data_IF_216483992786
#
_entry.id   IF_216483992786
#
_cell.length_a   1.000
_cell.length_b   1.000
_cell.length_c   1.000
_cell.angle_alpha   90.00
_cell.angle_beta   90.00
_cell.angle_gamma   90.00
#
_symmetry.space_group_name_H-M   'P 1'
#
loop_
_entity.id
_entity.type
_entity.pdbx_description
1 polymer ?
#
# COMPACT_ATOMS: atom_id res chain seq x y z
N UNK A 1 34.20 -18.01 -26.24
CA UNK A 1 34.91 -17.12 -25.58
C UNK A 1 34.28 -15.63 -25.62
N UNK A 2 33.99 -15.09 -26.70
CA UNK A 2 33.10 -14.19 -27.04
C UNK A 2 31.89 -14.08 -26.11
N UNK A 3 31.10 -15.34 -25.96
CA UNK A 3 29.77 -15.78 -25.26
C UNK A 3 30.29 -15.28 -23.51
N UNK A 4 30.91 -15.98 -22.92
CA UNK A 4 31.49 -15.85 -21.85
C UNK A 4 31.78 -14.21 -21.52
N UNK A 5 32.36 -13.28 -22.54
CA UNK A 5 32.87 -11.90 -22.47
C UNK A 5 31.44 -11.71 -22.09
N UNK A 6 30.74 -12.01 -23.24
CA UNK A 6 29.66 -10.48 -23.19
C UNK A 6 28.68 -11.24 -21.47
N UNK A 7 28.67 -12.81 -21.24
CA UNK A 7 28.04 -12.62 -19.82
C UNK A 7 28.46 -12.10 -18.62
N UNK A 8 30.19 -11.89 -18.43
CA UNK A 8 30.68 -11.74 -17.82
C UNK A 8 30.12 -9.70 -17.93
N UNK A 9 29.68 -9.15 -18.74
CA UNK A 9 29.61 -8.30 -18.89
C UNK A 9 27.81 -7.50 -18.54
N UNK A 10 27.13 -8.92 -18.87
CA UNK A 10 26.22 -8.51 -17.85
C UNK A 10 25.88 -8.48 -16.37
N UNK A 11 26.53 -9.36 -15.96
CA UNK A 11 26.67 -10.16 -14.29
C UNK A 11 27.31 -8.77 -13.88
N UNK A 12 28.37 -8.36 -14.74
CA UNK A 12 29.04 -7.43 -13.74
C UNK A 12 28.35 -5.68 -13.57
N UNK A 13 26.86 -5.71 -14.49
CA UNK A 13 26.29 -4.98 -14.54
C UNK A 13 24.73 -5.19 -12.98
N UNK A 14 24.57 -6.49 -13.36
CA UNK A 14 23.52 -7.15 -11.98
C UNK A 14 24.17 -6.52 -11.05
N UNK A 15 25.85 -6.94 -10.89
CA UNK A 15 26.25 -6.86 -9.46
C UNK A 15 26.49 -5.15 -9.28
N UNK A 16 26.38 -4.26 -10.23
CA UNK A 16 26.42 -2.82 -9.99
C UNK A 16 24.64 -2.38 -9.43
N UNK A 17 24.04 -3.05 -9.68
CA UNK A 17 22.58 -2.81 -9.71
C UNK A 17 22.39 -3.26 -8.23
N UNK A 18 22.65 -4.39 -7.63
CA UNK A 18 22.83 -5.31 -6.51
C UNK A 18 23.89 -3.96 -5.42
N UNK A 19 24.51 -3.77 -5.53
CA UNK A 19 25.77 -2.78 -5.03
C UNK A 19 24.83 -1.59 -4.64
N UNK A 20 24.16 -0.91 -5.62
CA UNK A 20 23.39 0.64 -5.66
C UNK A 20 21.91 0.50 -4.74
N UNK A 21 21.33 -1.48 -4.70
CA UNK A 21 20.47 -1.54 -4.20
C UNK A 21 20.87 -1.57 -2.71
N UNK A 22 22.04 -2.03 -1.97
CA UNK A 22 22.52 -2.05 -0.84
C UNK A 22 22.74 -1.40 -0.40
N UNK A 23 23.50 0.12 -0.78
CA UNK A 23 24.20 0.97 -0.50
C UNK A 23 22.58 1.83 -0.24
N UNK A 24 21.56 2.11 -1.00
CA UNK A 24 20.64 2.78 -0.95
C UNK A 24 19.86 2.13 0.68
N UNK A 25 19.46 0.93 0.70
CA UNK A 25 18.93 0.48 1.85
C UNK A 25 20.04 0.61 2.92
N UNK A 26 21.71 0.42 2.80
CA UNK A 26 22.60 0.82 4.08
C UNK A 26 22.18 2.26 4.89
N UNK A 27 21.91 3.37 3.75
CA UNK A 27 22.08 4.46 3.71
C UNK A 27 20.62 4.89 4.61
N UNK A 28 19.40 4.36 3.90
CA UNK A 28 17.87 4.62 4.64
C UNK A 28 18.12 3.50 6.40
N UNK A 29 18.96 2.79 6.46
CA UNK A 29 18.48 1.71 7.70
C UNK A 29 19.51 3.10 8.66
N UNK A 30 20.68 3.83 7.99
CA UNK A 30 21.65 4.99 9.05
C UNK A 30 20.20 5.83 9.48
N UNK A 31 19.84 6.89 8.57
CA UNK A 31 18.95 7.52 8.66
C UNK A 31 17.53 6.50 9.69
N UNK A 32 17.71 5.71 9.71
CA UNK A 32 16.48 4.80 10.59
C UNK A 32 17.08 5.03 12.42
N UNK A 33 18.44 4.08 12.27
CA UNK A 33 19.20 4.16 13.35
C UNK A 33 19.13 5.61 14.15
N UNK A 34 19.59 6.59 12.81
CA UNK A 34 19.67 7.76 13.61
C UNK A 34 18.59 8.65 14.63
N UNK A 35 17.21 8.22 13.73
CA UNK A 35 15.55 8.36 14.38
C UNK A 35 15.33 7.47 15.64
N UNK A 36 16.23 6.42 15.25
CA UNK A 36 16.04 5.43 16.79
C UNK A 36 16.47 5.80 17.98
N UNK A 37 17.87 6.40 17.75
CA UNK A 37 18.52 7.06 18.69
C UNK A 37 18.23 8.25 19.35
N UNK A 38 17.45 9.15 18.25
CA UNK A 38 16.52 10.10 18.33
C UNK A 38 15.53 10.11 19.51
N UNK A 39 14.71 8.72 19.19
CA UNK A 39 13.45 7.88 20.08
C UNK A 39 14.10 8.02 21.41
N UNK A 40 14.91 7.19 21.18
CA UNK A 40 15.76 6.83 22.76
C UNK A 40 16.01 7.89 23.60
N UNK A 41 16.84 8.95 22.97
CA UNK A 41 16.58 10.61 23.90
C UNK A 41 15.63 11.19 24.33
N UNK A 42 14.37 10.69 23.77
CA UNK A 42 13.24 11.21 24.32
C UNK A 42 12.63 10.35 25.17
N UNK A 43 12.69 8.97 24.79
CA UNK A 43 12.51 8.40 26.10
C UNK A 43 12.80 8.09 27.52
N UNK A 44 14.45 8.44 27.40
CA UNK A 44 14.68 8.95 28.31
C UNK A 44 14.17 10.10 29.10
N UNK A 45 13.98 11.20 28.66
CA UNK A 45 13.50 12.25 28.96
C UNK A 45 12.53 11.91 29.55
N UNK A 46 11.88 10.93 29.16
CA UNK A 46 10.19 11.10 29.70
C UNK A 46 9.88 10.14 30.99
N UNK A 47 11.10 9.63 31.48
CA UNK A 47 11.44 9.08 32.72
C UNK A 47 11.57 9.35 33.88
N UNK A 48 11.81 10.56 33.34
CA UNK A 48 11.93 12.28 34.66
C UNK A 48 10.72 12.49 35.16
N UNK A 49 10.58 11.87 36.40
CA UNK A 49 9.44 12.65 37.24
C UNK A 49 8.80 13.98 37.38
N UNK A 50 9.84 14.90 36.91
CA UNK A 50 9.73 16.01 37.17
C UNK A 50 8.57 16.66 36.48
N UNK A 51 8.34 15.91 34.99
CA UNK A 51 7.35 16.34 33.76
C UNK A 51 6.12 17.33 34.45
N UNK A 52 5.67 17.61 33.96
CA UNK A 52 4.17 18.01 34.06
C UNK A 52 3.54 16.58 32.73
N UNK A 53 2.06 16.48 32.85
CA UNK A 53 0.86 15.67 31.89
C UNK A 53 1.34 16.11 30.17
N UNK A 54 1.37 17.59 30.56
CA UNK A 54 1.44 18.67 29.50
C UNK A 54 2.98 18.22 28.35
N UNK A 55 3.73 18.07 29.38
CA UNK A 55 5.23 17.95 28.57
C UNK A 55 5.14 16.84 28.07
N UNK A 56 4.92 15.51 28.92
CA UNK A 56 4.73 14.17 28.64
C UNK A 56 4.37 14.31 26.85
N UNK A 57 2.88 14.65 27.00
CA UNK A 57 2.23 14.87 25.68
C UNK A 57 2.74 15.37 24.70
N UNK A 58 3.48 16.21 25.19
CA UNK A 58 4.58 16.84 24.03
C UNK A 58 5.40 15.88 23.32
N UNK A 59 6.10 15.35 24.39
CA UNK A 59 7.54 13.89 23.91
C UNK A 59 6.55 13.22 23.45
N UNK A 60 5.26 12.38 24.03
CA UNK A 60 5.05 11.45 23.28
C UNK A 60 4.86 12.11 21.76
N UNK A 61 3.52 13.63 21.45
CA UNK A 61 3.60 13.72 19.85
C UNK A 61 4.74 13.51 18.91
N UNK A 62 6.18 13.89 19.72
CA UNK A 62 7.29 14.02 18.95
C UNK A 62 7.77 12.74 18.49
N UNK A 63 7.86 11.85 19.64
CA UNK A 63 8.00 10.52 19.73
C UNK A 63 7.15 9.68 18.60
N UNK A 64 5.91 9.97 18.42
CA UNK A 64 4.71 9.17 17.50
C UNK A 64 5.26 9.67 16.14
N UNK A 65 5.78 11.19 15.69
CA UNK A 65 6.13 11.57 14.56
C UNK A 65 7.76 10.86 13.68
N UNK A 66 8.70 10.71 15.17
CA UNK A 66 9.80 9.70 14.53
C UNK A 66 9.62 8.47 14.28
N UNK A 67 8.32 7.39 15.28
CA UNK A 67 8.09 6.29 14.60
C UNK A 67 7.31 6.74 13.20
N UNK A 68 6.25 7.58 13.18
CA UNK A 68 6.06 7.35 11.51
C UNK A 68 6.61 7.91 10.26
N UNK A 69 8.09 8.81 10.91
CA UNK A 69 8.84 9.11 10.04
C UNK A 69 9.67 7.97 9.65
N UNK A 70 10.12 6.79 10.53
CA UNK A 70 11.11 5.41 10.39
C UNK A 70 9.90 4.88 9.34
N UNK A 71 8.55 4.72 9.63
CA UNK A 71 7.64 3.92 8.60
C UNK A 71 8.00 4.71 7.30
N UNK A 72 7.96 5.55 7.04
CA UNK A 72 7.57 6.26 5.75
C UNK A 72 8.99 6.10 5.42
N UNK A 73 10.10 6.07 6.06
CA UNK A 73 11.53 6.59 5.05
C UNK A 73 11.36 4.29 4.66
N UNK A 74 11.12 3.36 5.96
CA UNK A 74 10.83 1.47 5.50
C UNK A 74 10.15 1.56 4.48
N UNK A 75 9.03 2.34 3.98
CA UNK A 75 8.43 1.79 2.31
C UNK A 75 8.73 3.11 1.77
N UNK A 76 9.12 3.60 2.03
CA UNK A 76 9.82 4.89 0.66
C UNK A 76 11.16 4.54 0.01
N UNK A 77 12.16 3.60 1.02
CA UNK A 77 12.91 3.48 0.32
C UNK A 77 12.69 2.53 -0.91
N UNK A 78 12.75 2.91 -2.14
CA UNK A 78 12.51 1.94 -3.34
C UNK A 78 13.99 2.07 -4.39
N UNK A 79 14.28 1.49 -4.87
CA UNK A 79 15.52 1.42 -5.92
C UNK A 79 14.84 0.16 -7.17
N UNK A 80 14.71 0.51 -8.70
CA UNK A 80 14.48 -0.44 -9.50
C UNK A 80 12.99 -1.43 -9.32
N UNK A 81 12.11 -0.61 -8.55
CA UNK A 81 10.98 -1.36 -8.35
C UNK A 81 10.62 -2.22 -7.22
N UNK A 82 11.98 -2.46 -6.31
CA UNK A 82 12.37 -3.07 -5.28
C UNK A 82 12.37 -2.34 -4.06
N UNK A 83 11.42 -2.54 -2.90
CA UNK A 83 11.56 -1.85 -1.57
C UNK A 83 12.36 -3.07 -0.48
N UNK A 84 13.72 -2.77 -0.40
CA UNK A 84 14.13 -3.75 0.60
C UNK A 84 14.20 -3.48 2.21
N UNK A 85 13.35 -2.73 2.36
CA UNK A 85 13.38 -2.19 3.53
C UNK A 85 11.62 -2.25 4.07
N UNK A 86 10.50 -2.86 3.53
CA UNK A 86 9.68 -2.47 3.39
C UNK A 86 8.89 -3.83 4.18
N UNK A 87 7.87 -3.97 4.48
CA UNK A 87 7.55 -5.70 5.34
C UNK A 87 7.47 -6.35 4.61
N UNK A 88 7.76 -7.90 4.64
CA UNK A 88 7.56 -8.71 4.02
C UNK A 88 5.83 -8.99 3.79
N UNK A 89 4.90 -8.97 4.92
CA UNK A 89 3.08 -9.28 4.97
C UNK A 89 2.74 -8.00 5.10
N UNK A 90 2.53 -6.97 4.23
CA UNK A 90 1.59 -5.78 4.63
C UNK A 90 0.35 -5.88 4.54
N UNK A 91 0.24 -5.33 6.03
CA UNK A 91 -1.66 -5.57 6.00
C UNK A 91 -2.17 -4.66 4.81
N UNK A 92 -3.12 -4.80 4.33
CA UNK A 92 -3.57 -4.58 3.58
C UNK A 92 -4.64 -3.26 4.60
N UNK A 93 -4.56 -1.80 4.27
CA UNK A 93 -5.23 -1.08 4.39
C UNK A 93 -7.02 -1.46 4.36
N UNK A 94 -7.34 -1.28 5.56
CA UNK A 94 -9.01 -1.75 5.02
C UNK A 94 -9.98 -0.85 4.07
N UNK A 95 -10.71 -1.54 3.45
CA UNK A 95 -11.01 -0.84 1.90
C UNK A 95 -11.86 0.26 2.29
N UNK A 96 -11.50 1.61 1.34
CA UNK A 96 -12.78 2.87 1.75
C UNK A 96 -13.57 2.60 0.59
N UNK A 97 -14.95 2.90 0.95
CA UNK A 97 -15.93 3.52 0.08
C UNK A 97 -15.66 5.00 -0.17
N UNK A 98 -14.99 5.34 -1.41
CA UNK A 98 -14.33 6.64 -1.31
C UNK A 98 -13.84 7.16 0.30
N UNK A 99 -14.49 7.99 1.02
CA UNK A 99 -13.95 8.59 2.30
C UNK A 99 -15.03 7.60 3.75
N UNK A 100 -15.76 6.95 2.97
CA UNK A 100 -16.60 6.20 4.12
C UNK A 100 -15.63 4.85 4.61
N UNK A 101 -15.40 5.10 5.90
CA UNK A 101 -14.63 3.29 6.16
C UNK A 101 -15.58 2.53 7.11
N UNK A 102 -15.39 1.35 6.72
CA UNK A 102 -16.11 0.19 7.06
C UNK A 102 -15.88 0.14 8.59
N UNK A 103 -17.34 -0.14 9.10
CA UNK A 103 -17.88 -0.12 10.82
C UNK A 103 -17.21 -0.26 11.54
N UNK A 104 -16.14 -2.00 11.19
CA UNK A 104 -15.19 -2.38 12.07
C UNK A 104 -13.66 -0.98 12.37
N UNK A 105 -13.62 -0.22 11.53
CA UNK A 105 -12.76 0.98 11.73
C UNK A 105 -13.26 2.03 12.51
N UNK A 106 -14.43 2.24 12.24
CA UNK A 106 -15.37 3.23 13.23
C UNK A 106 -16.03 3.04 14.62
N UNK A 107 -15.95 1.90 14.29
CA UNK A 107 -16.51 1.24 15.66
C UNK A 107 -15.62 -0.26 16.18
N UNK A 108 -13.78 -0.09 16.52
CA UNK A 108 -13.20 -1.15 16.80
C UNK A 108 -13.39 -1.95 17.95
N UNK A 109 -14.91 -1.74 18.87
CA UNK A 109 -15.08 -2.23 19.66
C UNK A 109 -16.03 -2.48 20.13
N UNK A 110 -16.64 -3.68 19.95
CA UNK A 110 -18.31 -4.23 20.39
C UNK A 110 -18.66 -2.87 21.41
N UNK A 111 -20.50 -2.59 21.19
CA UNK A 111 -21.31 -2.17 22.28
C UNK A 111 -20.50 -1.25 22.88
N UNK A 112 -19.27 -0.34 22.61
CA UNK A 112 -18.32 0.66 23.13
C UNK A 112 -19.41 2.28 22.29
N UNK A 113 -19.72 2.78 23.12
CA UNK A 113 -19.87 4.52 22.70
C UNK A 113 -18.63 5.24 22.35
N UNK A 114 -18.92 5.77 20.87
CA UNK A 114 -17.84 6.65 20.21
C UNK A 114 -19.12 7.96 19.80
N UNK A 115 -18.06 9.05 20.21
CA UNK A 115 -18.53 10.86 19.79
C UNK A 115 -18.13 11.10 18.49
N UNK A 116 -19.12 11.64 17.90
CA UNK A 116 -19.33 11.89 16.58
C UNK A 116 -19.68 13.63 16.60
N UNK A 117 -19.72 14.55 15.61
CA UNK A 117 -20.36 15.76 15.45
C UNK A 117 -21.33 15.75 14.48
N UNK A 118 -22.55 16.38 14.44
CA UNK A 118 -23.19 15.96 13.58
C UNK A 118 -23.29 16.43 12.18
N UNK A 119 -23.91 16.71 11.22
CA UNK A 119 -24.03 17.11 9.78
C UNK A 119 -24.66 16.21 9.06
N UNK A 120 -24.57 15.77 7.99
CA UNK A 120 -25.04 15.13 6.85
C UNK A 120 -23.66 14.05 6.98
N UNK A 121 -23.42 13.21 7.40
CA UNK A 121 -21.88 12.11 7.46
C UNK A 121 -22.72 10.71 7.24
N UNK A 122 -21.94 10.45 6.20
CA UNK A 122 -21.77 9.18 6.02
C UNK A 122 -21.10 8.46 6.77
N UNK A 123 -21.27 7.92 7.66
CA UNK A 123 -20.79 7.59 9.05
C UNK A 123 -19.85 6.15 8.94
N UNK A 124 -20.64 5.37 8.11
CA UNK A 124 -19.64 3.78 8.26
C UNK A 124 -20.17 3.14 7.05
N UNK A 125 -19.87 2.00 6.44
CA UNK A 125 -20.66 1.44 5.51
C UNK A 125 -20.33 -0.34 6.22
N UNK A 126 -21.45 -1.33 5.74
CA UNK A 126 -21.47 -2.42 6.63
C UNK A 126 -21.33 -3.69 5.33
N UNK A 127 -20.25 -4.17 5.10
CA UNK A 127 -19.76 -5.09 4.26
C UNK A 127 -20.82 -6.27 4.13
N UNK A 128 -21.14 -6.74 2.82
CA UNK A 128 -21.88 -7.61 2.79
C UNK A 128 -20.81 -9.21 3.52
N UNK A 129 -22.48 -9.87 3.74
CA UNK A 129 -21.37 -11.41 4.23
C UNK A 129 -21.50 -10.97 6.26
N UNK A 130 -22.14 -9.59 6.80
CA UNK A 130 -22.38 -9.40 8.17
C UNK A 130 -23.13 -9.78 8.49
N UNK A 131 -23.30 -9.93 9.95
CA UNK A 131 -24.57 -10.47 10.76
C UNK A 131 -24.57 -10.13 11.75
N UNK A 132 -25.99 -10.52 12.60
CA UNK A 132 -26.18 -9.63 13.30
C UNK A 132 -26.30 -8.12 13.82
N UNK A 133 -26.10 -7.42 12.82
CA UNK A 133 -25.74 -5.84 12.94
C UNK A 133 -26.80 -4.89 14.03
N UNK A 134 -26.08 -4.37 14.93
CA UNK A 134 -27.37 -2.95 15.84
C UNK A 134 -26.32 -2.30 15.63
N UNK A 135 -26.99 -0.64 15.25
CA UNK A 135 -26.37 0.20 15.46
C UNK A 135 -27.34 1.34 16.11
N UNK A 136 -26.97 2.00 17.15
CA UNK A 136 -27.63 2.44 17.84
C UNK A 136 -26.77 3.76 18.16
N UNK A 137 -27.64 4.96 17.74
CA UNK A 137 -27.22 6.50 18.24
C UNK A 137 -27.90 6.75 19.46
N UNK A 138 -27.41 8.06 20.08
CA UNK A 138 -28.01 8.99 21.09
C UNK A 138 -27.41 10.28 21.23
N UNK A 139 -28.84 10.88 20.18
CA UNK A 139 -28.91 13.01 19.88
C UNK A 139 -28.03 13.50 21.53
N UNK A 140 -27.11 14.35 21.46
CA UNK A 140 -26.59 14.76 22.60
C UNK A 140 -27.19 16.37 22.74
N UNK A 141 -27.87 16.35 21.93
CA UNK A 141 -28.17 18.47 21.53
C UNK A 141 -29.63 18.75 21.09
N UNK A 142 -29.43 19.07 20.17
CA UNK A 142 -30.34 19.22 19.00
C UNK A 142 -30.77 17.41 18.44
N UNK A 143 -31.37 17.59 17.28
CA UNK A 143 -32.31 16.22 16.75
C UNK A 143 -30.70 15.05 15.78
N UNK A 144 -30.79 14.36 15.54
CA UNK A 144 -29.68 13.57 15.12
C UNK A 144 -30.51 11.96 14.70
N UNK A 145 -30.47 11.93 13.18
CA UNK A 145 -31.43 10.56 12.87
C UNK A 145 -30.49 9.58 12.33
N UNK A 146 -30.28 8.50 12.33
CA UNK A 146 -30.14 7.02 11.33
C UNK A 146 -30.24 6.95 9.94
N UNK A 147 -29.61 7.35 9.26
CA UNK A 147 -30.18 6.59 8.08
C UNK A 147 -29.46 5.78 7.29
N UNK A 148 -30.41 4.84 6.66
CA UNK A 148 -29.88 3.31 6.28
C UNK A 148 -30.18 3.22 4.42
N UNK A 149 -28.63 3.28 3.60
CA UNK A 149 -29.02 3.62 2.22
C UNK A 149 -28.20 2.02 1.38
N UNK A 150 -28.90 1.76 0.25
CA UNK A 150 -27.71 0.85 -0.54
C UNK A 150 -27.03 1.92 -1.12
N UNK A 151 -25.69 0.79 -1.85
CA UNK A 151 -24.64 1.72 -2.81
C UNK A 151 -25.76 2.45 -3.78
N UNK A 152 -26.45 2.05 -4.29
CA UNK A 152 -27.53 2.58 -5.71
C UNK A 152 -28.57 3.64 -5.20
N UNK A 153 -28.54 4.14 -3.76
CA UNK A 153 -29.10 5.06 -3.42
C UNK A 153 -30.59 5.11 -3.01
N UNK A 154 -30.90 3.71 -2.74
CA UNK A 154 -32.04 3.39 -2.12
C UNK A 154 -31.99 3.64 -0.66
N UNK A 155 -32.58 4.20 -0.31
CA UNK A 155 -33.26 4.48 1.49
C UNK A 155 -34.24 3.39 2.41
N UNK A 156 -33.27 2.41 3.19
CA UNK A 156 -34.16 1.43 3.44
C UNK A 156 -34.74 1.58 4.76
N UNK A 157 -33.74 2.64 5.43
CA UNK A 157 -34.52 2.76 7.31
C UNK A 157 -33.96 4.23 7.72
N UNK A 158 -35.07 5.02 8.02
CA UNK A 158 -34.75 6.45 8.70
C UNK A 158 -35.78 7.23 8.45
N UNK A 159 -35.82 8.72 8.01
CA UNK A 159 -36.33 9.88 8.07
C UNK A 159 -36.43 9.92 6.48
N UNK A 160 -37.96 10.37 5.84
CA UNK A 160 -38.11 10.41 4.31
C UNK A 160 -37.51 12.48 4.03
N UNK A 161 -37.05 12.09 2.91
CA UNK A 161 -36.69 13.39 2.11
C UNK A 161 -37.27 14.12 1.49
N UNK A 162 -38.53 13.19 0.88
CA UNK A 162 -39.59 13.73 0.01
C UNK A 162 -41.23 13.93 0.62
N UNK A 163 -41.50 14.77 0.30
CA UNK A 163 -42.82 14.78 0.66
C UNK A 163 -43.39 15.93 1.18
N UNK A 164 -44.94 16.00 1.95
CA UNK A 164 -45.37 17.44 2.36
C UNK A 164 -45.00 17.50 3.88
N UNK A 165 -43.90 16.64 4.57
CA UNK A 165 -43.33 17.38 5.80
C UNK A 165 -42.09 16.16 6.05
N UNK A 166 -40.96 17.11 5.23
CA UNK A 166 -40.13 16.06 5.49
C UNK A 166 -39.18 16.66 6.94
N UNK A 167 -38.27 16.04 7.50
CA UNK A 167 -37.60 15.86 8.03
C UNK A 167 -37.37 17.21 8.47
N UNK A 168 -37.03 17.49 9.96
CA UNK A 168 -36.30 18.61 10.12
C UNK A 168 -34.73 18.56 10.33
N UNK A 169 -34.05 17.65 10.41
CA UNK A 169 -32.38 17.14 10.35
C UNK A 169 -32.21 17.60 8.59
N UNK A 170 -32.95 16.50 7.81
CA UNK A 170 -32.37 17.10 6.47
C UNK A 170 -32.78 18.52 5.89
N UNK A 171 -33.92 19.21 6.18
CA UNK A 171 -33.98 20.59 5.82
C UNK A 171 -33.08 21.39 6.37
N UNK A 172 -32.83 21.05 7.70
CA UNK A 172 -31.90 22.07 8.37
C UNK A 172 -30.25 21.82 7.90
N UNK A 173 -30.00 20.96 7.28
CA UNK A 173 -28.91 20.94 6.18
C UNK A 173 -29.13 20.96 5.03
N UNK A 174 -29.92 21.63 4.48
CA UNK A 174 -30.38 21.97 3.08
C UNK A 174 -30.49 20.55 1.95
N UNK A 175 -31.08 19.35 2.11
CA UNK A 175 -31.68 18.36 1.75
C UNK A 175 -33.19 18.50 1.93
N UNK A 176 -33.89 18.86 0.81
CA UNK A 176 -35.11 19.50 0.86
C UNK A 176 -35.91 18.56 -0.13
N UNK A 177 -35.31 17.59 -0.80
CA UNK A 177 -35.77 16.76 -2.41
C UNK A 177 -34.92 15.99 -2.40
N UNK A 178 -35.42 14.60 -3.64
CA UNK A 178 -34.32 13.92 -4.37
C UNK A 178 -33.23 14.18 -4.90
N UNK A 179 -33.41 15.94 -5.85
CA UNK A 179 -32.29 16.90 -6.64
C UNK A 179 -31.39 16.87 -5.58
N UNK A 180 -31.67 17.61 -4.71
CA UNK A 180 -30.56 17.91 -2.91
C UNK A 180 -29.29 17.02 -2.65
N UNK A 181 -30.64 16.06 -2.34
CA UNK A 181 -29.79 14.41 -1.77
C UNK A 181 -29.31 13.83 -3.17
N UNK A 182 -29.51 13.86 -4.18
CA UNK A 182 -29.02 13.33 -5.42
C UNK A 182 -26.68 14.19 -5.49
N UNK A 183 -27.42 15.24 -4.99
CA UNK A 183 -26.24 16.29 -5.47
C UNK A 183 -25.23 16.22 -3.98
N UNK A 184 -25.59 15.91 -2.41
CA UNK A 184 -25.03 16.36 -1.60
C UNK A 184 -24.70 14.70 -1.16
N UNK A 185 -25.67 13.85 -0.92
CA UNK A 185 -25.21 12.98 -0.20
C UNK A 185 -24.44 11.56 -1.14
N UNK A 186 -25.51 11.68 -2.54
CA UNK A 186 -25.13 10.33 -3.43
C UNK A 186 -24.14 10.35 -4.08
N UNK A 187 -22.57 10.77 -3.53
CA UNK A 187 -21.63 10.67 -4.44
C UNK A 187 -20.60 9.51 -3.90
N UNK A 188 -19.77 9.39 -4.91
CA UNK A 188 -18.76 8.18 -4.77
C UNK A 188 -17.96 8.74 -3.61
N UNK A 189 -17.56 9.98 -3.27
CA UNK A 189 -17.28 10.52 -2.11
C UNK A 189 -17.21 10.03 -0.64
N UNK A 190 -18.96 9.86 -0.67
CA UNK A 190 -20.06 9.45 0.26
C UNK A 190 -19.81 7.86 0.52
N UNK A 191 -19.39 7.31 -0.69
CA UNK A 191 -19.51 5.66 -0.48
C UNK A 191 -20.40 5.02 -1.39
N UNK A 192 -21.49 5.55 -2.10
CA UNK A 192 -22.55 5.64 -3.41
C UNK A 192 -21.80 5.02 -4.46
N UNK A 193 -22.66 4.05 -5.29
CA UNK A 193 -21.31 3.99 -6.67
C UNK A 193 -22.42 5.21 -7.68
N UNK A 194 -21.26 5.14 -8.67
CA UNK A 194 -21.06 6.18 -9.91
C UNK A 194 -22.48 6.06 -10.28
N UNK A 195 -23.39 7.18 -10.73
CA UNK A 195 -24.66 7.28 -10.70
C UNK A 195 -25.89 6.57 -9.75
N UNK A 196 -25.52 6.77 -8.66
CA UNK A 196 -26.80 6.51 -7.58
C UNK A 196 -27.75 7.38 -7.74
N UNK A 197 -28.90 7.01 -7.48
CA UNK A 197 -30.31 7.91 -7.24
C UNK A 197 -31.10 7.71 -5.99
N UNK A 198 -31.49 8.99 -5.37
CA UNK A 198 -32.23 8.59 -4.27
C UNK A 198 -33.81 8.02 -4.74
N UNK A 199 -33.61 6.99 -3.78
CA UNK A 199 -34.88 6.15 -3.88
C UNK A 199 -35.28 5.42 -2.46
N UNK A 200 -36.80 6.24 -2.29
CA UNK A 200 -37.44 5.91 -1.10
C UNK A 200 -38.43 4.76 -1.03
N UNK A 201 -38.54 4.31 -2.03
CA UNK A 201 -39.52 3.29 -2.48
C UNK A 201 -40.07 2.36 -1.42
N UNK A 202 -38.55 1.90 -0.80
CA UNK A 202 -38.82 0.88 0.53
C UNK A 202 -38.49 1.14 1.62
N UNK A 203 -38.40 2.83 1.85
CA UNK A 203 -38.34 3.28 2.99
C UNK A 203 -39.01 2.92 4.35
N UNK A 204 -38.51 1.98 5.75
CA UNK A 204 -39.41 1.97 6.64
C UNK A 204 -38.75 3.29 7.59
N UNK A 205 -39.91 4.04 8.01
CA UNK A 205 -39.74 5.42 9.33
C UNK A 205 -40.30 4.66 10.91
N UNK A 206 -39.38 4.95 11.43
CA UNK A 206 -39.97 5.20 13.06
C UNK A 206 -41.46 5.02 13.23
N UNK A 207 -41.89 4.37 14.23
CA UNK A 207 -42.66 4.50 14.65
C UNK A 207 -43.48 5.79 15.11
N UNK A 208 -44.70 6.00 15.17
CA UNK A 208 -45.03 7.29 15.52
C UNK A 208 -45.45 6.79 17.72
N UNK A 209 -44.71 5.76 18.00
CA UNK A 209 -44.73 5.70 19.38
C UNK A 209 -43.42 4.97 20.14
N UNK A 210 -42.34 5.40 20.34
CA UNK A 210 -40.98 5.69 20.72
C UNK A 210 -40.74 4.35 21.52
N UNK A 211 -40.42 2.68 20.63
CA UNK A 211 -39.99 2.03 21.09
C UNK A 211 -38.45 1.21 20.80
N UNK A 212 -37.58 1.21 21.51
CA UNK A 212 -36.20 1.22 21.02
C UNK A 212 -36.43 -0.34 20.97
N UNK A 213 -37.18 -1.29 21.19
CA UNK A 213 -37.21 -2.76 21.12
C UNK A 213 -38.28 -3.29 19.98
N UNK A 214 -38.93 -2.10 19.58
CA UNK A 214 -40.02 -2.43 18.72
C UNK A 214 -39.57 -1.65 17.51
N UNK A 215 -40.54 -1.12 16.80
CA UNK A 215 -39.88 -0.36 15.62
C UNK A 215 -40.69 -0.47 14.12
N UNK A 216 -40.76 -0.56 13.02
CA UNK A 216 -40.51 -0.79 11.28
C UNK A 216 -39.86 -2.03 11.11
N UNK A 217 -40.15 -2.84 10.16
CA UNK A 217 -39.85 -3.94 9.87
C UNK A 217 -39.54 -4.13 8.04
N UNK A 218 -38.61 -4.21 7.55
CA UNK A 218 -38.41 -4.21 6.14
C UNK A 218 -38.08 -5.69 5.76
N UNK A 219 -38.02 -6.12 4.97
CA UNK A 219 -37.57 -7.56 4.31
C UNK A 219 -37.23 -7.36 2.89
N UNK A 220 -36.19 -6.76 2.95
CA UNK A 220 -35.10 -6.16 1.61
C UNK A 220 -34.14 -6.94 0.89
N UNK A 221 -33.99 -7.33 -0.39
CA UNK A 221 -32.97 -8.60 -0.47
C UNK A 221 -32.58 -9.62 0.17
N UNK A 222 -33.37 -10.11 1.10
CA UNK A 222 -33.00 -11.30 1.98
C UNK A 222 -32.56 -10.62 3.09
N UNK A 223 -32.40 -9.22 3.74
CA UNK A 223 -32.33 -9.38 4.78
C UNK A 223 -33.38 -8.79 5.45
N UNK A 224 -33.66 -8.68 6.80
CA UNK A 224 -34.77 -8.16 7.70
C UNK A 224 -34.33 -7.34 8.42
N UNK A 225 -34.22 -5.96 8.27
CA UNK A 225 -34.11 -4.44 8.86
C UNK A 225 -34.91 -3.93 9.63
N UNK A 226 -34.83 -3.59 10.58
CA UNK A 226 -35.81 -2.88 11.67
C UNK A 226 -35.02 -1.65 12.49
N UNK A 227 -36.18 -0.87 12.15
CA UNK A 227 -35.65 0.51 12.19
C UNK A 227 -36.75 1.20 13.59
N UNK A 228 -36.10 1.48 14.79
CA UNK A 228 -36.65 2.01 15.61
C UNK A 228 -36.03 3.29 15.77
N UNK A 229 -37.00 4.72 15.94
CA UNK A 229 -36.83 6.12 16.27
C UNK A 229 -37.74 6.81 17.36
N UNK A 230 -37.08 7.84 17.84
CA UNK A 230 -37.77 8.11 18.68
C UNK A 230 -39.05 9.11 18.45
N UNK A 231 -39.58 9.20 17.27
CA UNK A 231 -40.85 9.08 16.63
C UNK A 231 -41.10 10.69 16.07
N UNK A 232 -40.09 11.50 15.76
CA UNK A 232 -40.25 12.96 16.31
C UNK A 232 -40.22 13.31 15.23
N UNK A 233 -40.43 12.52 13.82
CA UNK A 233 -40.94 13.27 12.21
C UNK A 233 -41.51 13.85 11.95
N UNK A 234 -42.37 14.59 12.99
CA UNK A 234 -43.67 15.22 12.54
C UNK A 234 -43.98 16.78 12.77
N UNK A 235 -44.11 17.56 12.16
CA UNK A 235 -44.26 18.85 12.50
C UNK A 235 -45.53 18.83 13.49
N UNK A 236 -44.84 19.45 14.52
CA UNK A 236 -45.45 19.41 15.98
C UNK A 236 -46.94 20.33 15.34
N UNK A 237 -47.95 19.63 15.48
CA UNK A 237 -49.51 20.45 15.45
C UNK A 237 -49.93 21.84 16.43
N UNK A 238 -49.22 21.30 17.54
CA UNK A 238 -49.61 22.48 18.57
C UNK A 238 -48.83 23.53 18.45
N UNK A 239 -47.90 23.87 17.71
CA UNK A 239 -47.06 25.22 17.98
C UNK A 239 -46.09 25.67 16.10
N UNK A 240 -46.69 24.66 15.30
CA UNK A 240 -47.17 25.49 13.61
C UNK A 240 -45.79 25.05 13.61
N UNK A 241 -44.51 24.58 14.24
CA UNK A 241 -42.74 24.48 14.16
C UNK A 241 -42.59 22.97 13.62
N UNK A 242 -41.44 22.85 13.43
CA UNK A 242 -41.14 21.48 12.85
C UNK A 242 -40.54 20.90 14.90
N UNK A 243 -41.00 19.17 14.70
CA UNK A 243 -40.44 18.66 15.65
C UNK A 243 -38.86 18.76 15.81
N UNK A 244 -38.11 19.31 16.59
CA UNK A 244 -36.77 19.22 16.78
C UNK A 244 -36.33 18.37 17.54
N UNK A 245 -37.10 17.46 17.46
CA UNK A 245 -36.17 15.87 18.17
C UNK A 245 -36.36 15.88 19.63
N UNK A 246 -36.76 16.97 20.11
CA UNK A 246 -36.76 16.91 21.64
C UNK A 246 -38.12 16.71 22.14
N UNK A 247 -38.21 16.03 22.34
CA UNK A 247 -39.53 14.96 23.04
C UNK A 247 -38.65 14.50 24.30
N UNK A 248 -37.65 15.26 24.84
CA UNK A 248 -37.61 15.18 26.20
C UNK A 248 -37.09 14.23 27.20
N UNK A 249 -36.86 12.85 26.08
CA UNK A 249 -36.85 11.95 27.34
C UNK A 249 -35.55 10.36 26.72
N UNK A 250 -36.26 10.50 25.32
CA UNK A 250 -35.58 9.48 24.19
C UNK A 250 -34.85 10.04 22.80
N UNK A 251 -33.62 10.38 23.31
CA UNK A 251 -33.22 10.42 21.90
C UNK A 251 -31.91 9.49 21.49
N UNK A 252 -32.69 8.29 21.38
CA UNK A 252 -31.99 7.03 20.65
C UNK A 252 -32.66 6.27 19.68
N UNK A 253 -32.02 6.03 18.74
CA UNK A 253 -32.17 5.57 17.18
C UNK A 253 -31.59 4.49 17.00
N UNK A 254 -32.34 3.49 16.52
CA UNK A 254 -31.45 1.79 16.52
C UNK A 254 -31.78 1.12 15.11
N UNK A 255 -30.76 1.14 14.35
CA UNK A 255 -31.42 0.16 13.13
C UNK A 255 -30.50 -1.15 13.67
N UNK A 256 -31.76 -2.63 13.25
CA UNK A 256 -31.11 -3.80 13.20
C UNK A 256 -31.19 -4.25 11.96
N UNK A 257 -29.80 -4.95 11.87
CA UNK A 257 -29.65 -5.88 9.83
C UNK A 257 -29.49 -7.45 10.74
N UNK A 258 -30.27 -8.48 10.22
CA UNK A 258 -30.08 -9.59 10.53
C UNK A 258 -28.70 -10.61 10.05
N UNK A 259 -28.75 -10.14 8.24
CA UNK A 259 -28.00 -10.76 7.39
C UNK A 259 -27.77 -9.82 6.20
N UNK A 260 -26.29 -8.89 6.06
CA UNK A 260 -26.25 -8.18 5.24
C UNK A 260 -25.62 -8.72 4.05
N UNK A 261 -26.66 -8.96 2.76
CA UNK A 261 -26.31 -8.98 1.48
C UNK A 261 -25.53 -8.68 0.35
N UNK A 262 -25.65 -7.17 1.40
CA UNK A 262 -25.23 -6.26 -0.28
C UNK A 262 -24.63 -5.00 0.63
N UNK A 263 -23.10 -4.32 0.29
CA UNK A 263 -22.81 -3.26 0.85
C UNK A 263 -23.76 -2.52 1.12
N UNK A 264 -23.64 -1.74 2.18
CA UNK A 264 -24.84 -1.01 2.99
C UNK A 264 -24.01 0.40 3.73
N UNK A 265 -24.73 1.59 3.42
CA UNK A 265 -23.75 2.87 4.18
C UNK A 265 -25.28 3.22 5.11
N UNK A 266 -24.32 3.84 6.60
CA UNK A 266 -25.21 4.22 7.62
C UNK A 266 -24.95 5.43 7.62
N UNK A 267 -25.50 6.54 7.52
CA UNK A 267 -25.70 7.98 7.27
C UNK A 267 -26.32 8.44 8.54
N UNK A 268 -25.90 9.54 9.62
CA UNK A 268 -26.31 10.20 10.16
C UNK A 268 -26.62 11.67 10.05
N UNK A 269 -27.83 12.20 9.81
CA UNK A 269 -27.78 13.21 9.61
C UNK A 269 -27.98 14.37 10.72
N UNK A 270 -27.95 15.29 11.19
CA UNK A 270 -29.07 16.15 12.29
C UNK A 270 -27.51 17.44 12.72
N UNK A 271 -28.25 18.08 13.78
CA UNK A 271 -27.53 19.18 14.07
C UNK A 271 -26.50 18.78 15.62
N UNK A 272 -24.95 18.96 16.05
CA UNK A 272 -24.53 19.05 17.21
C UNK A 272 -23.52 18.10 17.27
N UNK A 273 -24.44 17.34 18.42
CA UNK A 273 -23.19 16.36 18.21
C UNK A 273 -23.80 14.82 19.03
N UNK A 274 -23.31 13.62 18.61
CA UNK A 274 -24.17 12.53 19.05
C UNK A 274 -23.03 11.25 19.30
N UNK A 275 -23.85 10.26 20.32
CA UNK A 275 -22.60 8.97 20.70
C UNK A 275 -23.25 7.99 19.37
N UNK A 276 -22.89 7.40 19.15
CA UNK A 276 -23.34 5.77 18.68
C UNK A 276 -22.45 4.72 18.66
N UNK A 277 -22.74 3.93 19.20
CA UNK A 277 -22.33 2.45 19.28
C UNK A 277 -23.08 1.18 18.26
N UNK A 278 -21.97 0.15 18.58
CA UNK A 278 -22.35 -1.35 16.97
C UNK A 278 -22.36 -2.43 18.06
N UNK A 279 -23.01 -3.07 17.74
CA UNK A 279 -22.91 -4.66 18.31
C UNK A 279 -22.90 -5.80 16.70
N UNK A 280 -22.55 -6.40 16.87
CA UNK A 280 -22.28 -8.09 15.64
C UNK A 280 -22.09 -8.46 15.73
N UNK A 281 -23.31 -9.73 14.94
CA UNK A 281 -22.51 -11.34 14.92
C UNK A 281 -20.83 -11.77 14.88
N UNK A 282 -20.98 -11.74 13.68
CA UNK A 282 -19.82 -11.52 12.12
C UNK A 282 -19.85 -10.37 11.46
N UNK A 283 -18.51 -9.58 11.52
CA UNK A 283 -18.43 -8.95 10.79
C UNK A 283 -17.10 -8.92 9.47
N UNK A 284 -17.77 -9.18 8.25
CA UNK A 284 -17.00 -9.39 6.92
C UNK A 284 -15.49 -8.44 7.10
N UNK A 285 -14.68 -9.04 6.62
CA UNK A 285 -13.89 -7.99 5.61
C UNK A 285 -14.06 -7.30 4.52
N UNK A 286 -13.90 -6.32 4.71
CA UNK A 286 -13.88 -5.16 3.23
C UNK A 286 -13.19 -6.02 1.83
N UNK A 287 -14.34 -5.97 0.88
CA UNK A 287 -13.97 -6.71 -0.24
C UNK A 287 -13.56 -5.91 -1.36
N UNK A 288 -13.29 -4.72 -1.26
CA UNK A 288 -12.54 -3.75 -1.70
C UNK A 288 -11.18 -3.66 -1.80
N UNK A 289 -10.46 -4.36 -2.70
CA UNK A 289 -8.82 -4.26 -2.71
C UNK A 289 -8.09 -2.25 -2.71
N UNK A 290 -7.18 -2.59 -2.24
CA UNK A 290 -6.77 -0.52 -2.35
C UNK A 290 -6.42 -0.91 -3.89
N UNK A 291 -6.83 0.05 -4.77
CA UNK A 291 -6.28 0.93 -6.16
C UNK A 291 -4.73 0.47 -6.30
N UNK A 292 -3.77 0.69 -4.68
CA UNK A 292 -2.34 0.60 -5.08
C UNK A 292 -1.70 -0.63 -4.29
N UNK A 293 -1.18 -1.71 -4.87
CA UNK A 293 -0.92 -2.85 -4.48
C UNK A 293 0.27 -1.95 -2.99
N UNK A 294 0.12 -2.75 -2.07
CA UNK A 294 1.06 -2.65 -0.81
C UNK A 294 2.20 -2.32 -1.07
N UNK A 295 3.49 -1.77 -0.62
CA UNK A 295 4.84 -1.88 -0.72
C UNK A 295 4.91 -3.15 -0.40
N UNK A 296 6.20 -4.19 -0.66
CA UNK A 296 6.13 -5.51 0.16
C UNK A 296 7.55 -5.42 -0.23
N UNK A 297 8.67 -5.91 0.46
CA UNK A 297 10.05 -6.38 0.29
C UNK A 297 10.14 -7.71 -0.02
N UNK A 298 10.76 -8.16 -0.98
CA UNK A 298 11.00 -9.68 -1.42
C UNK A 298 12.60 -9.97 -1.76
N UNK A 299 12.82 -11.38 -1.51
CA UNK A 299 14.52 -11.53 -1.54
C UNK A 299 15.00 -11.37 -2.94
N UNK A 300 15.53 -10.65 -3.22
CA UNK A 300 17.04 -10.53 -4.53
C UNK A 300 17.95 -11.28 -4.98
N UNK A 301 17.69 -12.20 -6.11
CA UNK A 301 18.53 -12.80 -6.43
C UNK A 301 19.79 -12.43 -7.51
N UNK A 302 20.66 -12.16 -6.77
CA UNK A 302 22.28 -11.82 -7.86
C UNK A 302 22.74 -12.50 -8.48
N UNK A 303 22.78 -12.64 -9.67
CA UNK A 303 24.07 -13.54 -10.68
C UNK A 303 25.47 -12.88 -10.23
N UNK A 304 26.25 -13.76 -9.45
CA UNK A 304 27.63 -13.96 -9.67
C UNK A 304 28.47 -14.11 -10.40
N UNK A 305 28.41 -15.39 -11.14
CA UNK A 305 29.35 -16.08 -12.08
C UNK A 305 27.95 -16.88 -13.48
N UNK A 306 28.01 -16.46 -14.46
CA UNK A 306 27.23 -17.35 -15.68
C UNK A 306 28.21 -17.68 -16.71
N UNK A 307 29.24 -18.33 -16.52
CA UNK A 307 30.12 -19.22 -17.61
C UNK A 307 29.64 -19.92 -18.69
N UNK A 308 29.90 -20.28 -19.65
CA UNK A 308 29.13 -20.85 -21.15
C UNK A 308 29.57 -22.12 -20.19
N UNK A 309 28.66 -23.06 -20.33
CA UNK A 309 29.01 -24.44 -19.87
C UNK A 309 29.03 -24.94 -18.33
N UNK A 310 29.29 -23.97 -17.51
CA UNK A 310 28.92 -23.74 -16.25
C UNK A 310 27.96 -23.54 -15.55
N UNK A 311 27.30 -24.10 -14.13
CA UNK A 311 26.21 -23.72 -13.80
C UNK A 311 26.20 -21.95 -12.69
N UNK A 312 25.00 -21.43 -13.19
CA UNK A 312 24.87 -20.18 -13.07
C UNK A 312 24.72 -20.19 -11.53
N UNK A 313 26.23 -19.71 -10.82
CA UNK A 313 25.72 -18.93 -9.37
C UNK A 313 25.12 -17.86 -9.14
N UNK A 314 24.51 -17.51 -8.24
CA UNK A 314 24.01 -16.77 -7.73
C UNK A 314 23.70 -16.34 -6.09
N UNK A 315 23.63 -15.28 -5.14
CA UNK A 315 23.31 -14.84 -4.14
C UNK A 315 22.23 -14.33 -4.08
N UNK A 316 21.49 -14.90 -2.65
CA UNK A 316 20.34 -13.95 -2.28
C UNK A 316 20.60 -12.87 -1.32
N UNK A 317 20.11 -11.76 -1.69
CA UNK A 317 19.85 -10.50 -1.11
C UNK A 317 18.66 -10.69 -0.15
N UNK A 318 18.98 -10.94 1.09
CA UNK A 318 17.65 -11.10 1.69
C UNK A 318 16.84 -9.89 2.35
N UNK A 319 15.38 -9.67 2.60
CA UNK A 319 15.19 -8.37 3.07
C UNK A 319 15.40 -8.12 3.91
N UNK A 320 15.23 -6.73 4.36
CA UNK A 320 16.12 -6.49 5.99
C UNK A 320 14.57 -5.48 6.27
N UNK A 321 13.06 -6.06 6.66
CA UNK A 321 12.01 -4.92 6.62
C UNK A 321 12.22 -3.82 8.24
N UNK A 322 12.13 -3.08 8.20
CA UNK A 322 12.69 -1.95 8.63
C UNK A 322 11.35 -0.89 9.34
N UNK A 323 10.50 -1.35 9.35
CA UNK A 323 9.20 -0.66 10.03
C UNK A 323 8.79 -0.74 11.28
N UNK A 324 7.98 0.06 12.09
CA UNK A 324 7.69 -0.31 13.64
C UNK A 324 7.43 -1.12 13.59
N UNK A 325 6.21 -1.75 12.95
CA UNK A 325 5.92 -3.55 13.71
C UNK A 325 6.64 -4.22 13.36
N UNK A 326 7.70 -4.39 12.72
CA UNK A 326 8.70 -5.27 12.22
C UNK A 326 9.41 -5.27 13.39
N UNK A 327 10.03 -3.77 13.60
CA UNK A 327 10.70 -3.38 14.15
C UNK A 327 10.52 -3.60 16.24
N UNK A 328 9.11 -4.42 16.19
CA UNK A 328 8.18 -4.14 17.86
C UNK A 328 8.57 -2.79 18.53
N UNK A 329 8.41 -1.68 17.94
CA UNK A 329 8.32 -0.92 18.63
C UNK A 329 6.89 0.42 18.40
N UNK A 330 5.81 -0.26 17.11
CA UNK A 330 4.97 0.37 17.02
C UNK A 330 4.03 0.63 18.13
N UNK A 331 3.96 -0.15 18.94
CA UNK A 331 2.66 0.17 20.16
C UNK A 331 3.56 0.59 21.34
N UNK A 332 4.76 1.17 21.10
CA UNK A 332 5.73 2.02 22.27
C UNK A 332 4.67 3.46 22.49
N UNK A 333 5.10 3.63 24.10
CA UNK A 333 4.52 5.28 24.44
C UNK A 333 5.56 5.51 25.63
N UNK A 334 5.78 6.97 25.10
CA UNK A 334 6.36 7.74 26.62
C UNK A 334 5.47 8.60 27.34
N UNK A 335 3.98 8.08 27.50
CA UNK A 335 2.96 9.09 28.11
C UNK A 335 3.20 8.70 29.76
N UNK A 336 3.67 7.50 30.55
CA UNK A 336 4.07 7.06 32.15
C UNK A 336 5.42 6.92 31.98
N UNK A 337 6.09 7.24 33.08
CA UNK A 337 7.41 6.79 33.11
C UNK A 337 7.57 5.13 32.98
N UNK A 338 6.49 4.24 33.45
CA UNK A 338 6.80 3.01 33.28
C UNK A 338 6.77 2.74 31.63
N UNK A 339 6.00 3.10 30.73
CA UNK A 339 6.08 3.15 29.58
C UNK A 339 7.07 3.62 28.57
N UNK A 340 7.76 4.54 29.38
CA UNK A 340 8.92 5.09 28.29
C UNK A 340 10.26 4.13 28.81
N UNK A 341 10.37 3.26 29.91
CA UNK A 341 11.18 2.47 30.27
C UNK A 341 10.99 1.11 29.41
N UNK A 342 9.85 0.72 29.40
CA UNK A 342 9.40 -0.33 28.26
C UNK A 342 9.81 0.07 27.14
N UNK A 343 9.88 1.09 26.10
CA UNK A 343 9.98 2.13 25.40
C UNK A 343 11.32 1.97 25.05
N UNK A 344 12.15 2.04 25.93
CA UNK A 344 13.83 1.85 25.78
C UNK A 344 14.41 0.75 25.65
N UNK A 345 13.91 -0.60 26.46
CA UNK A 345 13.87 -1.43 25.77
C UNK A 345 13.76 -2.46 24.70
N UNK A 346 12.60 -1.72 24.05
CA UNK A 346 12.18 -2.00 22.79
C UNK A 346 12.84 -1.31 21.57
N UNK A 347 13.56 0.27 21.42
CA UNK A 347 14.01 0.76 20.93
C UNK A 347 15.51 0.01 21.21
N UNK A 348 16.12 -0.06 22.19
CA UNK A 348 17.58 -0.76 22.26
C UNK A 348 17.61 -2.21 21.50
N UNK A 349 16.92 -2.95 21.06
CA UNK A 349 16.49 -4.07 20.63
C UNK A 349 16.15 -3.38 18.74
N UNK A 350 15.22 -2.57 18.83
CA UNK A 350 15.05 -2.31 17.46
C UNK A 350 16.38 -2.12 16.57
N UNK A 351 17.24 -1.39 17.45
CA UNK A 351 18.44 -0.77 17.30
C UNK A 351 19.65 -1.56 16.44
N UNK A 352 19.76 -3.27 17.83
CA UNK A 352 20.37 -3.75 17.73
C UNK A 352 19.59 -4.74 16.01
N UNK A 353 18.71 -4.71 15.59
CA UNK A 353 18.26 -5.07 15.08
C UNK A 353 18.63 -4.33 13.34
N UNK A 354 18.06 -3.08 13.46
CA UNK A 354 18.71 -2.39 12.61
C UNK A 354 20.39 -2.23 12.31
N UNK A 355 21.47 -2.68 13.03
CA UNK A 355 22.31 -2.05 13.10
C UNK A 355 23.02 -3.99 12.25
N UNK A 356 22.35 -4.76 12.82
CA UNK A 356 22.66 -6.10 12.09
C UNK A 356 21.97 -5.99 10.52
N UNK A 357 21.02 -5.55 10.22
CA UNK A 357 20.87 -5.20 8.51
C UNK A 357 21.88 -4.39 7.87
N UNK A 358 22.47 -3.58 8.99
CA UNK A 358 23.62 -2.59 8.28
C UNK A 358 24.48 -3.58 7.86
N UNK A 359 25.02 -4.41 9.00
CA UNK A 359 26.37 -5.11 8.80
C UNK A 359 25.81 -6.07 6.99
N UNK A 360 24.75 -6.24 7.45
CA UNK A 360 24.55 -7.50 6.42
C UNK A 360 24.54 -6.73 5.05
N UNK A 361 24.27 -5.71 4.59
CA UNK A 361 24.30 -4.95 3.55
C UNK A 361 26.11 -4.42 3.57
N UNK A 362 26.49 -4.26 4.01
CA UNK A 362 27.58 -3.88 4.23
C UNK A 362 28.81 -4.98 3.67
N UNK A 363 28.16 -6.25 4.40
CA UNK A 363 28.69 -7.30 3.93
C UNK A 363 28.68 -8.07 2.08
N UNK A 364 27.39 -7.61 2.07
CA UNK A 364 26.74 -7.77 0.33
C UNK A 364 27.64 -6.64 -0.53
N UNK A 365 27.54 -5.86 0.14
CA UNK A 365 28.64 -4.66 -0.61
C UNK A 365 30.08 -5.28 -0.80
N UNK A 366 30.46 -5.50 0.05
CA UNK A 366 31.95 -6.14 -0.24
C UNK A 366 32.01 -7.04 -0.77
N UNK A 367 31.11 -8.18 -1.03
CA UNK A 367 31.37 -9.75 -1.67
C UNK A 367 30.85 -9.69 -3.33
N UNK A 368 30.24 -8.39 -3.08
CA UNK A 368 29.92 -8.21 -4.92
C UNK A 368 30.86 -7.75 -5.20
N UNK A 369 31.47 -6.27 -4.60
CA UNK A 369 32.68 -5.58 -5.33
C UNK A 369 34.02 -6.82 -5.53
N UNK A 370 33.98 -7.57 -4.52
CA UNK A 370 35.27 -8.95 -4.88
C UNK A 370 34.85 -9.53 -6.00
N UNK A 371 33.29 -10.06 -5.90
CA UNK A 371 32.64 -10.54 -7.60
C UNK A 371 33.01 -9.93 -8.30
N UNK A 372 32.91 -8.64 -8.41
CA UNK A 372 33.04 -8.02 -9.62
C UNK A 372 34.57 -7.33 -10.42
N UNK A 373 35.59 -7.34 -9.02
CA UNK A 373 36.80 -7.51 -9.59
C UNK A 373 37.56 -8.53 -10.13
N UNK A 374 36.68 -9.72 -9.56
CA UNK A 374 37.07 -11.33 -10.49
C UNK A 374 36.95 -11.65 -11.47
N UNK A 375 35.45 -11.09 -12.11
CA UNK A 375 34.73 -10.75 -13.10
C UNK A 375 35.48 -10.03 -14.38
N UNK A 376 36.11 -9.13 -13.77
CA UNK A 376 36.75 -7.79 -14.44
C UNK A 376 38.24 -8.34 -14.88
N UNK A 377 39.23 -9.25 -13.89
CA UNK A 377 40.45 -10.28 -13.95
C UNK A 377 40.21 -11.05 -15.20
N UNK A 378 39.31 -11.71 -14.88
CA UNK A 378 38.44 -12.98 -16.01
C UNK A 378 38.25 -12.48 -17.37
N UNK A 379 37.56 -11.21 -17.24
CA UNK A 379 37.16 -10.35 -18.73
C UNK A 379 38.57 -10.15 -19.75
N UNK A 380 39.73 -9.72 -18.65
CA UNK A 380 40.66 -9.25 -19.28
C UNK A 380 41.68 -10.62 -19.89
N UNK A 381 41.90 -11.43 -19.00
CA UNK A 381 42.41 -12.69 -19.31
C UNK A 381 41.72 -13.51 -20.61
N UNK A 382 40.61 -13.63 -20.33
CA UNK A 382 39.27 -14.26 -21.61
C UNK A 382 39.75 -13.03 -23.33
N UNK A 383 39.81 -12.13 -22.71
CA UNK A 383 40.26 -11.40 -23.61
C UNK A 383 41.08 -11.50 -24.90
N UNK A 384 42.74 -11.30 -23.99
CA UNK A 384 43.86 -11.73 -24.15
C UNK A 384 43.52 -12.82 -25.10
N UNK A 385 43.06 -14.22 -24.31
CA UNK A 385 43.38 -15.18 -24.48
C UNK A 385 42.57 -15.11 -26.56
N UNK A 386 41.43 -14.51 -26.44
CA UNK A 386 40.51 -14.51 -27.70
C UNK A 386 41.74 -13.83 -28.59
N UNK A 387 41.76 -12.68 -28.27
CA UNK A 387 43.10 -11.84 -29.04
C UNK A 387 44.23 -12.95 -29.58
N UNK A 388 45.24 -13.57 -28.69
CA UNK A 388 45.75 -14.90 -29.58
C UNK A 388 45.60 -15.51 -30.18
N UNK A 389 44.36 -16.08 -30.11
CA UNK A 389 43.73 -17.00 -30.99
C UNK A 389 43.36 -16.28 -32.49
N UNK A 390 42.91 -15.49 -32.61
CA UNK A 390 42.68 -14.45 -33.67
C UNK A 390 43.89 -14.08 -34.10
N UNK A 391 44.04 -13.93 -33.61
CA UNK A 391 45.92 -13.04 -34.23
C UNK A 391 46.92 -14.42 -34.95
N UNK A 392 46.52 -15.65 -34.17
CA UNK A 392 47.60 -16.84 -34.65
C UNK A 392 46.72 -17.26 -36.41
N UNK A 393 45.27 -17.14 -36.23
CA UNK A 393 44.57 -17.44 -37.21
C UNK A 393 44.63 -16.45 -38.80
N UNK A 394 45.15 -15.13 -38.11
CA UNK A 394 45.04 -14.00 -39.26
C UNK A 394 46.41 -14.55 -39.61
N UNK A 395 47.74 -14.55 -38.74
CA UNK A 395 48.93 -14.78 -39.55
C UNK A 395 48.75 -16.30 -40.35
N UNK A 396 48.28 -17.13 -39.91
CA UNK A 396 48.04 -18.51 -40.45
C UNK A 396 47.44 -18.06 -41.89
N UNK A 397 46.59 -17.49 -41.73
CA UNK A 397 45.59 -16.87 -42.89
C UNK A 397 46.39 -16.31 -44.38
N UNK A 398 47.26 -15.25 -43.77
CA UNK A 398 47.99 -14.35 -44.51
C UNK A 398 49.19 -15.31 -45.04
N UNK A 399 49.87 -16.04 -44.55
CA UNK A 399 50.76 -17.42 -44.66
C UNK A 399 49.94 -18.11 -45.70
N UNK A 400 49.17 -18.58 -45.79
CA UNK A 400 48.09 -18.69 -46.84
C UNK A 400 47.87 -18.11 -48.18
N UNK A 401 47.35 -16.96 -47.86
CA UNK A 401 46.89 -16.08 -48.85
C UNK A 401 48.74 -15.68 -49.51
N UNK A 402 49.45 -15.61 -48.70
CA UNK A 402 50.57 -15.09 -49.70
C UNK A 402 51.26 -16.08 -50.52
N UNK A 403 51.26 -17.44 -49.98
CA UNK A 403 51.62 -18.77 -50.76
C UNK A 403 50.81 -18.79 -51.77
N UNK A 404 49.53 -18.87 -52.00
CA UNK A 404 48.30 -18.80 -53.03
C UNK A 404 48.89 -17.36 -53.90
N UNK A 405 49.17 -16.47 -53.31
CA UNK A 405 50.39 -15.50 -54.42
C UNK A 405 51.20 -15.56 -55.27
N UNK A 406 52.28 -16.02 -54.41
CA UNK A 406 53.62 -16.52 -54.80
C UNK A 406 53.46 -17.45 -56.30
N UNK A 407 52.16 -19.03 -55.82
CA UNK A 407 52.32 -19.76 -56.60
C UNK A 407 51.86 -19.47 -57.82
N UNK A 408 50.43 -18.30 -57.95
CA UNK A 408 49.68 -17.61 -58.87
C UNK A 408 51.00 -17.09 -59.61
N UNK A 409 51.76 -16.33 -59.41
CA UNK A 409 53.05 -15.17 -59.88
C UNK A 409 54.07 -16.11 -60.31
N UNK A 410 54.14 -17.30 -60.01
CA UNK A 410 55.10 -18.44 -60.51
C UNK A 410 54.70 -19.14 -61.42
N UNK A 411 53.13 -19.25 -61.50
CA UNK A 411 51.68 -20.39 -62.39
C UNK A 411 52.26 -19.05 -63.65
N UNK A 412 52.04 -17.87 -63.46
CA UNK A 412 51.75 -16.88 -64.83
C UNK A 412 53.19 -16.64 -65.10
N UNK A 413 54.71 -16.43 -64.64
CA UNK A 413 56.04 -16.60 -65.11
C UNK A 413 55.99 -17.84 -66.18
N UNK A 414 55.68 -19.14 -65.50
CA UNK A 414 55.78 -20.19 -66.18
C UNK A 414 54.68 -20.51 -67.36
N UNK A 415 53.56 -20.42 -67.25
CA UNK A 415 52.82 -20.32 -68.96
C UNK A 415 53.55 -19.06 -69.29
N UNK A 416 53.54 -17.77 -69.17
CA UNK A 416 54.44 -16.66 -70.25
C UNK A 416 55.60 -17.26 -70.56
N UNK A 417 56.62 -18.31 -70.45
CA UNK A 417 57.83 -18.85 -70.69
C UNK A 417 57.56 -19.91 -71.48
N UNK A 418 56.66 -20.62 -71.21
CA UNK A 418 55.52 -21.81 -72.17
C UNK A 418 55.21 -21.39 -73.13
N UNK A 419 54.94 -20.45 -73.30
CA UNK A 419 53.82 -19.83 -74.62
C UNK A 419 55.15 -18.95 -75.25
N UNK A 420 56.36 -18.29 -74.95
CA UNK A 420 57.71 -17.95 -75.13
C UNK A 420 57.87 -19.06 -76.13
N UNK A 421 58.13 -20.46 -75.31
CA UNK A 421 58.86 -21.49 -76.36
C UNK A 421 59.18 -21.59 -77.62
N UNK A 422 57.39 -21.81 -78.28
CA UNK A 422 57.26 -22.18 -79.45
C UNK A 422 57.66 -20.84 -80.03
N UNK A 423 57.60 -19.96 -80.09
CA UNK A 423 57.89 -18.66 -80.86
C UNK A 423 59.41 -18.68 -80.67
N UNK A 424 60.64 -18.94 -79.86
CA UNK A 424 61.96 -19.04 -79.93
C UNK A 424 62.02 -20.15 -80.90
N UNK A 425 61.33 -21.51 -80.69
CA UNK A 425 62.20 -22.45 -81.63
C UNK A 425 61.59 -22.07 -82.60
N UNK A 426 60.13 -21.46 -82.91
CA UNK A 426 59.95 -20.85 -84.84
C UNK A 426 60.95 -19.96 -85.12
N UNK A 427 62.01 -19.03 -84.22
CA UNK A 427 62.62 -18.31 -84.67
C UNK A 427 63.76 -19.00 -85.09
N UNK A 428 64.25 -20.19 -84.46
CA UNK A 428 65.22 -21.06 -84.94
C UNK A 428 65.57 -21.58 -85.97
N UNK A 429 64.22 -22.13 -86.36
CA UNK A 429 63.51 -22.53 -87.74
C UNK A 429 63.36 -21.73 -89.10
N UNK A 430 63.68 -20.48 -88.55
CA UNK A 430 63.97 -18.83 -89.87
C UNK A 430 64.93 -18.53 -90.04
N UNK A 431 65.84 -19.22 -89.42
CA UNK A 431 67.11 -18.52 -89.63
C UNK A 431 68.42 -19.11 -90.53
#
# INVERSE_FOLDING_TARGET
>A
MGANINADTVVSRGLDDAISLAQTAESSLGSISSMLIRAKGLAIQSVNDSLSESDRASIQNEFASILAGIDSISEGTEIFGLYPLATENPELPPALLGNVAPVNTKFPIANKDYSFTSGVIPLAYIPAGSTNIAITINSLGADDDIQLFTRDGKHLAGTPINGSDPDYTWVSNSITDSASANTRLLSQANGFQSGATYDDSQLIEGGAAWDINGGASLSYNGMNITYSGDGDRYEDSTTGGFNDGNNGANLLERVTIDNVNEDLIVVVVGNGSFTSKLTWGNLEAPTAQPATPPKKSIPYQVVTSANFGDEIRSTTLEPTPADTKTLGINDARLDTVQSARSAMGKLDTALAKVDGYRSQYGAAINRFESSKSVLAQQKVATQSAQSRIQDADYALETSKMLKAQILQESQNAVLKIANQAPENLLSLLRG
#
